data_IF_949362560787
#
_entry.id   IF_949362560787
#
_cell.length_a   1.000
_cell.length_b   1.000
_cell.length_c   1.000
_cell.angle_alpha   90.00
_cell.angle_beta   90.00
_cell.angle_gamma   90.00
#
_symmetry.space_group_name_H-M   'P 1'
#
loop_
_entity.id
_entity.type
_entity.pdbx_description
1 polymer ?
#
# COMPACT_ATOMS: atom_id res chain seq x y z
N UNK A 1 -42.47 -21.04 -0.70
CA UNK A 1 -41.36 -20.66 -1.65
C UNK A 1 -40.42 -21.67 -0.42
N UNK A 2 -40.08 -21.95 0.32
CA UNK A 2 -39.09 -22.90 0.89
C UNK A 2 -38.83 -24.43 0.36
N UNK A 3 -40.39 -24.82 0.28
CA UNK A 3 -40.85 -26.12 -0.06
C UNK A 3 -40.07 -26.75 -1.73
N UNK A 4 -40.54 -25.67 -2.18
CA UNK A 4 -40.35 -25.99 -3.74
C UNK A 4 -38.87 -25.73 -4.11
N UNK A 5 -38.40 -24.73 -3.29
CA UNK A 5 -37.06 -24.48 -3.34
C UNK A 5 -36.04 -25.99 -3.24
N UNK A 6 -36.17 -26.39 -1.84
CA UNK A 6 -35.65 -27.92 -1.36
C UNK A 6 -36.06 -29.07 -2.88
N UNK A 7 -37.06 -29.18 -3.08
CA UNK A 7 -38.03 -30.39 -4.27
C UNK A 7 -36.97 -29.81 -5.70
N UNK A 8 -36.59 -29.03 -6.07
CA UNK A 8 -35.79 -28.50 -7.55
C UNK A 8 -34.59 -29.24 -6.91
N UNK A 9 -33.84 -28.61 -5.63
CA UNK A 9 -32.26 -29.20 -5.67
C UNK A 9 -31.78 -30.52 -5.54
N UNK A 10 -32.96 -31.23 -4.83
CA UNK A 10 -33.18 -32.97 -4.87
C UNK A 10 -33.00 -33.24 -6.56
N UNK A 11 -34.30 -32.93 -6.96
CA UNK A 11 -34.01 -33.54 -8.36
C UNK A 11 -32.81 -33.14 -8.80
N UNK A 12 -32.69 -31.78 -9.38
CA UNK A 12 -31.32 -31.57 -9.86
C UNK A 12 -30.12 -32.35 -9.15
N UNK A 13 -30.01 -32.59 -8.29
CA UNK A 13 -28.80 -33.07 -7.48
C UNK A 13 -28.68 -34.97 -8.31
N UNK A 14 -30.20 -35.04 -8.29
CA UNK A 14 -30.20 -36.59 -8.84
C UNK A 14 -29.63 -36.94 -10.33
N UNK A 15 -30.59 -35.32 -10.79
CA UNK A 15 -30.50 -36.23 -12.95
C UNK A 15 -28.88 -36.00 -13.37
N UNK A 16 -28.08 -34.52 -12.14
CA UNK A 16 -26.52 -34.18 -12.41
C UNK A 16 -25.74 -35.11 -11.31
N UNK A 17 -26.24 -36.20 -10.71
CA UNK A 17 -25.04 -37.00 -10.08
C UNK A 17 -24.28 -36.17 -8.73
N UNK A 18 -25.07 -35.08 -8.18
CA UNK A 18 -24.54 -34.09 -6.88
C UNK A 18 -23.31 -33.20 -7.89
N UNK A 19 -23.33 -33.00 -9.04
CA UNK A 19 -22.19 -32.22 -10.07
C UNK A 19 -21.85 -30.78 -9.74
N UNK A 20 -23.39 -30.46 -9.31
CA UNK A 20 -23.58 -28.59 -9.00
C UNK A 20 -23.67 -28.64 -7.67
N UNK A 21 -23.32 -27.24 -6.95
CA UNK A 21 -23.90 -26.82 -5.90
C UNK A 21 -25.13 -25.95 -6.44
N UNK A 22 -25.90 -25.65 -5.45
CA UNK A 22 -26.88 -24.98 -5.49
C UNK A 22 -27.17 -23.82 -4.25
N UNK A 23 -26.21 -23.49 -3.89
CA UNK A 23 -25.93 -22.29 -2.68
C UNK A 23 -26.41 -21.33 -2.88
N UNK A 24 -26.37 -20.56 -3.96
CA UNK A 24 -26.65 -19.32 -4.23
C UNK A 24 -28.23 -19.28 -5.25
N UNK A 25 -28.56 -20.68 -5.01
CA UNK A 25 -30.35 -20.95 -5.98
C UNK A 25 -31.50 -20.50 -5.07
N UNK A 26 -31.99 -19.22 -6.12
CA UNK A 26 -33.55 -19.40 -5.79
C UNK A 26 -34.64 -19.57 -6.67
N UNK A 27 -35.18 -20.64 -6.05
CA UNK A 27 -36.32 -20.89 -7.30
C UNK A 27 -37.58 -19.79 -6.86
N UNK A 28 -37.77 -19.09 -8.42
CA UNK A 28 -39.14 -18.38 -8.86
C UNK A 28 -39.85 -18.75 -9.35
N UNK A 29 -39.63 -19.46 -11.02
CA UNK A 29 -40.04 -20.68 -11.48
C UNK A 29 -39.64 -21.16 -12.70
N UNK A 30 -40.29 -22.29 -13.16
CA UNK A 30 -39.56 -22.98 -13.96
C UNK A 30 -38.86 -22.37 -15.30
N UNK A 31 -39.03 -20.58 -15.86
CA UNK A 31 -39.23 -19.99 -16.73
C UNK A 31 -37.95 -19.60 -16.67
N UNK A 32 -37.77 -18.57 -14.88
CA UNK A 32 -37.12 -17.43 -14.99
C UNK A 32 -35.84 -18.40 -14.28
N UNK A 33 -34.55 -17.69 -14.73
CA UNK A 33 -33.23 -18.03 -14.88
C UNK A 33 -32.97 -18.27 -13.53
N UNK A 34 -32.00 -19.05 -12.91
CA UNK A 34 -31.13 -18.94 -11.60
C UNK A 34 -30.00 -19.24 -11.61
N UNK A 35 -28.90 -19.00 -10.67
CA UNK A 35 -27.77 -19.72 -10.37
C UNK A 35 -27.33 -20.92 -9.73
N UNK A 36 -26.83 -21.35 -10.58
CA UNK A 36 -26.41 -22.83 -10.17
C UNK A 36 -24.49 -22.74 -9.91
N UNK A 37 -23.93 -23.67 -9.43
CA UNK A 37 -22.66 -23.43 -9.01
C UNK A 37 -21.78 -24.91 -9.83
N UNK A 38 -21.13 -24.30 -10.82
CA UNK A 38 -20.29 -25.68 -11.25
C UNK A 38 -19.06 -25.65 -10.65
N UNK A 39 -18.16 -26.82 -10.21
CA UNK A 39 -17.04 -26.60 -9.25
C UNK A 39 -15.83 -26.83 -10.07
N UNK A 40 -16.26 -26.45 -11.47
CA UNK A 40 -14.91 -26.47 -12.11
C UNK A 40 -15.13 -24.82 -12.81
N UNK A 41 -15.90 -24.70 -13.22
CA UNK A 41 -16.26 -23.11 -13.96
C UNK A 41 -17.31 -22.22 -13.29
N UNK A 42 -17.56 -22.35 -11.67
CA UNK A 42 -18.32 -21.59 -10.96
C UNK A 42 -19.78 -21.48 -10.95
N UNK A 43 -20.37 -20.40 -10.68
CA UNK A 43 -21.91 -19.90 -10.67
C UNK A 43 -21.85 -19.72 -12.48
N UNK A 44 -22.83 -20.09 -12.74
CA UNK A 44 -23.90 -19.41 -14.06
C UNK A 44 -25.55 -20.00 -13.95
N UNK A 45 -26.04 -18.77 -14.79
CA UNK A 45 -27.47 -19.07 -14.77
C UNK A 45 -27.94 -19.61 -15.95
N UNK A 46 -29.22 -20.51 -15.28
CA UNK A 46 -30.03 -21.87 -16.32
C UNK A 46 -31.25 -21.41 -15.50
N UNK A 47 -32.30 -22.11 -16.33
CA UNK A 47 -33.61 -22.04 -15.98
C UNK A 47 -33.32 -23.59 -15.45
N UNK A 48 -34.36 -23.61 -14.71
CA UNK A 48 -34.82 -24.73 -13.55
C UNK A 48 -35.23 -26.40 -14.46
N UNK A 49 -36.13 -25.49 -15.81
CA UNK A 49 -36.78 -26.59 -16.36
C UNK A 49 -35.61 -27.43 -17.51
N UNK A 50 -35.39 -26.11 -18.00
CA UNK A 50 -33.62 -26.65 -18.86
C UNK A 50 -32.55 -27.50 -18.03
N UNK A 51 -32.42 -27.58 -16.32
CA UNK A 51 -31.42 -27.78 -16.04
C UNK A 51 -31.77 -29.11 -15.94
N UNK A 52 -33.45 -29.20 -15.29
CA UNK A 52 -33.74 -31.29 -15.20
C UNK A 52 -33.86 -31.73 -16.38
N UNK A 53 -34.06 -31.02 -17.35
CA UNK A 53 -34.15 -31.69 -18.27
C UNK A 53 -32.58 -32.07 -19.30
N UNK A 54 -31.26 -31.58 -18.19
CA UNK A 54 -30.34 -32.31 -18.21
C UNK A 54 -29.17 -31.87 -18.86
N UNK A 55 -29.27 -30.08 -19.36
CA UNK A 55 -28.26 -29.49 -19.67
C UNK A 55 -27.67 -29.14 -18.73
N UNK A 56 -26.53 -28.88 -18.62
CA UNK A 56 -25.08 -28.86 -17.66
C UNK A 56 -25.05 -27.71 -17.87
N UNK A 57 -23.32 -27.21 -17.20
CA UNK A 57 -23.00 -26.26 -17.74
C UNK A 57 -21.85 -26.09 -19.13
N UNK A 58 -22.25 -24.55 -19.75
CA UNK A 58 -22.31 -24.46 -21.05
C UNK A 58 -20.77 -24.66 -21.27
N UNK A 59 -20.04 -24.21 -20.19
CA UNK A 59 -18.58 -24.28 -20.53
C UNK A 59 -17.88 -25.42 -20.49
N UNK A 60 -18.50 -26.53 -19.58
CA UNK A 60 -17.94 -28.05 -19.66
C UNK A 60 -18.13 -28.61 -21.44
N UNK A 61 -19.80 -28.57 -22.04
CA UNK A 61 -19.71 -28.60 -22.98
C UNK A 61 -19.04 -28.43 -24.27
N UNK A 62 -18.33 -27.25 -23.97
CA UNK A 62 -17.19 -26.44 -25.21
C UNK A 62 -15.94 -27.00 -25.15
N UNK A 63 -15.47 -26.36 -25.93
CA UNK A 63 -13.96 -26.82 -26.00
C UNK A 63 -13.05 -25.62 -24.78
N UNK A 64 -13.90 -24.98 -24.08
CA UNK A 64 -12.85 -24.20 -23.10
C UNK A 64 -12.41 -25.37 -21.89
N UNK A 65 -11.23 -25.28 -21.75
CA UNK A 65 -10.18 -25.93 -21.03
C UNK A 65 -9.90 -25.36 -19.98
N UNK A 66 -10.08 -24.15 -19.51
CA UNK A 66 -9.73 -23.53 -18.07
C UNK A 66 -10.31 -23.29 -17.01
N UNK A 67 -10.22 -24.04 -16.13
CA UNK A 67 -10.94 -24.03 -15.09
C UNK A 67 -10.93 -22.57 -13.80
N UNK A 68 -11.95 -22.39 -13.37
CA UNK A 68 -11.95 -21.44 -12.49
C UNK A 68 -10.59 -21.38 -11.20
N UNK A 69 -10.34 -22.34 -11.05
CA UNK A 69 -9.24 -21.93 -9.87
C UNK A 69 -7.34 -21.76 -10.67
N UNK A 70 -7.81 -21.92 -12.07
CA UNK A 70 -6.01 -21.67 -12.75
C UNK A 70 -6.59 -20.49 -13.05
N UNK A 71 -7.50 -20.06 -13.64
CA UNK A 71 -7.65 -18.13 -13.49
C UNK A 71 -7.51 -17.50 -12.36
N UNK A 72 -8.28 -17.77 -11.44
CA UNK A 72 -7.71 -17.16 -9.77
C UNK A 72 -6.40 -17.37 -9.16
N UNK A 73 -5.61 -18.78 -9.47
CA UNK A 73 -4.24 -18.47 -9.34
C UNK A 73 -3.40 -17.54 -10.26
N UNK A 74 -3.33 -17.88 -11.48
CA UNK A 74 -2.57 -16.85 -12.26
C UNK A 74 -3.32 -15.41 -12.22
N UNK A 75 -4.25 -15.21 -12.11
CA UNK A 75 -4.88 -13.42 -11.98
C UNK A 75 -4.28 -12.98 -10.30
N UNK A 76 -3.74 -13.70 -9.21
CA UNK A 76 -3.47 -13.27 -7.94
C UNK A 76 -2.07 -13.21 -8.03
N UNK A 77 -1.21 -13.87 -9.01
CA UNK A 77 0.28 -14.15 -9.26
C UNK A 77 0.45 -12.62 -9.85
N UNK A 78 -0.22 -12.46 -10.80
CA UNK A 78 -0.37 -11.41 -11.80
C UNK A 78 -0.29 -10.04 -11.11
N UNK A 79 -1.51 -9.88 -10.39
CA UNK A 79 -1.64 -8.49 -10.01
C UNK A 79 -1.35 -8.47 -8.33
N UNK A 80 -0.97 -9.26 -7.45
CA UNK A 80 -0.19 -9.20 -6.10
C UNK A 80 -1.43 -9.20 -5.24
N UNK A 81 -2.57 -10.22 -5.77
CA UNK A 81 -3.44 -10.38 -4.14
C UNK A 81 -4.21 -8.94 -4.40
N UNK A 82 -4.32 -7.81 -5.25
CA UNK A 82 -4.98 -6.38 -5.39
C UNK A 82 -6.57 -6.97 -5.87
N UNK A 83 -7.11 -8.12 -6.29
CA UNK A 83 -8.19 -8.68 -6.50
C UNK A 83 -8.63 -9.73 -5.73
N UNK A 84 -10.28 -10.25 -5.82
CA UNK A 84 -10.94 -11.01 -5.29
C UNK A 84 -12.30 -11.59 -6.18
N UNK A 85 -12.05 -13.20 -6.33
CA UNK A 85 -13.09 -13.22 -7.46
C UNK A 85 -14.41 -14.30 -6.86
N UNK A 86 -14.57 -14.35 -5.95
CA UNK A 86 -15.98 -14.92 -5.21
C UNK A 86 -17.24 -14.50 -5.88
N UNK A 87 -17.61 -13.52 -6.41
CA UNK A 87 -18.37 -12.95 -7.75
C UNK A 87 -17.90 -13.61 -9.20
N UNK A 88 -17.12 -14.20 -9.78
CA UNK A 88 -16.46 -14.63 -10.85
C UNK A 88 -17.34 -15.58 -11.38
N UNK A 89 -17.87 -15.23 -12.79
CA UNK A 89 -18.33 -16.59 -13.51
C UNK A 89 -17.13 -16.52 -14.50
N UNK A 90 -16.86 -17.83 -14.90
CA UNK A 90 -16.15 -18.04 -15.62
C UNK A 90 -16.73 -18.66 -17.00
N UNK A 91 -17.40 -18.30 -17.74
CA UNK A 91 -18.38 -18.59 -18.90
C UNK A 91 -17.61 -17.97 -20.33
N UNK A 92 -16.30 -18.22 -20.52
CA UNK A 92 -14.86 -18.15 -21.64
C UNK A 92 -14.09 -16.64 -21.41
N UNK A 93 -13.54 -17.05 -21.99
CA UNK A 93 -12.12 -16.11 -22.20
C UNK A 93 -12.42 -14.88 -22.40
N UNK A 94 -13.23 -14.70 -23.45
CA UNK A 94 -13.72 -12.92 -23.66
C UNK A 94 -15.19 -12.43 -22.90
N UNK A 95 -15.89 -13.82 -22.16
CA UNK A 95 -17.10 -13.15 -21.47
C UNK A 95 -16.60 -12.16 -20.57
N UNK A 96 -17.20 -11.22 -19.91
CA UNK A 96 -17.09 -10.91 -18.91
C UNK A 96 -17.34 -11.36 -17.59
N UNK A 97 -16.99 -10.95 -16.75
CA UNK A 97 -17.01 -11.74 -15.21
C UNK A 97 -16.89 -10.60 -14.23
N UNK A 98 -17.50 -10.21 -13.08
CA UNK A 98 -17.15 -9.23 -11.80
C UNK A 98 -16.47 -9.99 -11.06
N UNK A 99 -15.11 -8.83 -11.17
CA UNK A 99 -13.79 -9.01 -10.33
C UNK A 99 -13.73 -7.95 -9.11
N UNK A 100 -14.05 -8.53 -8.29
CA UNK A 100 -14.19 -7.24 -6.90
C UNK A 100 -12.26 -6.31 -6.65
N UNK A 101 -12.15 -5.80 -6.75
CA UNK A 101 -11.49 -4.37 -6.64
C UNK A 101 -11.16 -4.41 -5.13
N UNK A 102 -10.07 -4.62 -4.12
CA UNK A 102 -9.77 -4.50 -2.87
C UNK A 102 -10.33 -2.89 -2.27
N UNK A 103 -10.10 -2.34 -3.14
CA UNK A 103 -9.88 -0.43 -2.90
C UNK A 103 -11.48 0.65 -3.42
N UNK A 104 -11.52 -0.26 -4.99
CA UNK A 104 -12.78 0.50 -5.43
C UNK A 104 -14.01 -0.63 -6.00
N UNK A 105 -13.93 -1.60 -4.95
CA UNK A 105 -15.23 -2.55 -5.32
C UNK A 105 -15.01 -3.00 -6.86
N UNK A 106 -16.45 -3.90 -7.17
CA UNK A 106 -16.66 -4.81 -8.24
C UNK A 106 -16.55 -3.62 -9.13
N UNK A 107 -16.16 -4.39 -10.29
CA UNK A 107 -16.18 -3.80 -11.82
C UNK A 107 -16.00 -5.28 -12.56
N UNK A 108 -16.57 -4.84 -14.02
CA UNK A 108 -16.17 -5.90 -14.74
C UNK A 108 -15.40 -5.72 -15.73
N UNK A 109 -14.86 -7.11 -16.07
CA UNK A 109 -13.92 -7.76 -17.21
C UNK A 109 -13.73 -9.31 -17.52
N UNK A 110 -13.23 -9.22 -18.75
CA UNK A 110 -13.37 -10.42 -19.51
C UNK A 110 -11.97 -10.92 -18.95
N UNK A 111 -11.64 -12.48 -18.44
CA UNK A 111 -10.24 -13.05 -18.33
C UNK A 111 -9.52 -12.70 -18.97
N UNK A 112 -9.30 -12.69 -20.16
CA UNK A 112 -8.15 -12.88 -21.23
C UNK A 112 -7.64 -10.99 -20.86
N UNK A 113 -8.65 -10.17 -21.12
CA UNK A 113 -8.11 -8.95 -20.83
C UNK A 113 -7.35 -8.76 -19.30
N UNK A 114 -8.03 -9.60 -18.59
CA UNK A 114 -7.25 -9.68 -16.95
C UNK A 114 -6.41 -10.29 -16.69
N UNK A 115 -6.12 -11.42 -17.52
CA UNK A 115 -5.05 -12.44 -17.15
C UNK A 115 -3.62 -11.72 -18.24
N UNK A 116 -4.03 -10.50 -19.12
CA UNK A 116 -3.41 -9.81 -19.51
C UNK A 116 -2.62 -8.62 -19.03
N UNK A 117 -3.15 -8.44 -17.89
CA UNK A 117 -2.15 -7.14 -16.94
C UNK A 117 -3.34 -6.23 -16.86
N UNK A 118 -4.90 -5.99 -17.16
CA UNK A 118 -5.39 -4.87 -17.34
C UNK A 118 -6.22 -5.64 -15.60
N UNK A 119 -6.48 -3.83 -15.30
CA UNK A 119 -6.98 -4.31 -14.01
C UNK A 119 -8.38 -3.31 -13.79
N UNK A 120 -8.66 -2.80 -12.69
CA UNK A 120 -9.65 -2.05 -12.27
C UNK A 120 -9.99 -0.82 -12.88
N UNK A 121 -10.30 -0.14 -13.80
CA UNK A 121 -10.53 0.59 -14.72
C UNK A 121 -10.19 2.10 -13.29
N UNK A 122 -10.73 2.00 -12.42
CA UNK A 122 -10.57 3.24 -11.18
C UNK A 122 -9.15 2.79 -10.76
N UNK A 123 -8.82 1.84 -10.81
CA UNK A 123 -7.22 1.94 -10.28
C UNK A 123 -6.45 2.31 -11.18
N UNK A 124 -6.70 1.98 -12.25
CA UNK A 124 -6.18 3.06 -13.61
C UNK A 124 -6.37 4.86 -13.97
N UNK A 125 -7.74 4.74 -13.96
CA UNK A 125 -7.64 6.01 -14.22
C UNK A 125 -7.82 7.22 -12.33
N UNK A 126 -7.62 6.51 -11.34
CA UNK A 126 -7.28 6.70 -10.27
C UNK A 126 -6.37 6.51 -9.75
N UNK A 127 -6.01 7.86 -9.26
CA UNK A 127 -4.77 7.91 -8.71
C UNK A 127 -5.22 8.37 -7.27
N UNK A 128 -6.24 7.82 -6.76
CA UNK A 128 -6.74 7.55 -5.26
C UNK A 128 -6.21 6.90 -4.53
N UNK A 129 -5.23 7.12 -3.54
CA UNK A 129 -4.92 6.85 -2.81
C UNK A 129 -5.83 6.35 -1.59
N UNK A 130 -5.54 5.41 -0.73
CA UNK A 130 -6.31 5.27 0.50
C UNK A 130 -5.58 6.34 1.13
N UNK A 131 -6.82 7.05 2.24
CA UNK A 131 -6.09 7.97 3.28
C UNK A 131 -4.96 7.16 4.31
N UNK A 132 -4.62 6.35 4.33
CA UNK A 132 -3.63 5.49 5.02
C UNK A 132 -2.31 5.56 3.95
N UNK A 133 -2.38 5.60 2.53
CA UNK A 133 -1.80 5.37 1.47
C UNK A 133 -1.14 6.90 1.50
N UNK A 134 -2.23 7.87 1.22
CA UNK A 134 -2.29 9.37 1.40
C UNK A 134 -0.95 9.98 2.19
N UNK A 135 -1.59 9.39 3.69
CA UNK A 135 -0.49 9.96 4.81
C UNK A 135 1.07 9.62 4.76
N UNK A 136 1.00 8.34 4.61
CA UNK A 136 2.34 7.58 4.54
C UNK A 136 3.54 8.05 3.44
N UNK A 137 2.59 8.85 1.99
CA UNK A 137 3.29 9.66 1.11
C UNK A 137 3.45 10.73 1.85
N UNK A 138 2.60 11.62 2.04
CA UNK A 138 2.59 12.78 2.80
C UNK A 138 3.73 12.95 3.70
N UNK A 139 4.01 12.07 4.41
CA UNK A 139 4.73 12.07 5.70
C UNK A 139 5.94 11.53 5.08
N UNK A 140 6.67 11.35 3.95
CA UNK A 140 7.92 10.73 3.25
C UNK A 140 8.04 12.33 2.86
N UNK A 141 7.06 12.91 1.84
CA UNK A 141 7.56 13.71 1.04
C UNK A 141 7.80 15.10 2.10
N UNK A 142 7.10 15.08 3.18
CA UNK A 142 7.54 16.59 4.06
C UNK A 142 7.96 15.95 5.61
N UNK A 143 8.86 15.00 5.40
CA UNK A 143 9.86 14.53 6.58
C UNK A 143 9.04 14.82 8.02
N UNK A 144 7.82 14.23 8.00
CA UNK A 144 6.80 14.14 9.32
C UNK A 144 6.85 16.09 9.76
N UNK A 145 6.75 16.70 9.05
CA UNK A 145 5.94 18.13 9.40
C UNK A 145 4.43 18.25 9.61
N UNK A 146 4.05 17.31 9.41
CA UNK A 146 2.58 17.69 9.66
C UNK A 146 2.00 16.53 10.36
N UNK A 147 0.16 17.39 11.00
CA UNK A 147 -0.67 15.74 11.50
C UNK A 147 -1.86 15.83 10.74
N UNK A 148 -2.21 14.72 10.33
CA UNK A 148 -2.93 14.22 9.39
C UNK A 148 -4.60 13.26 10.24
N UNK A 149 -5.02 14.17 11.74
CA UNK A 149 -6.08 13.45 12.41
C UNK A 149 -7.14 13.52 12.43
N UNK A 150 -7.86 14.96 11.54
CA UNK A 150 -8.95 14.79 11.11
C UNK A 150 -9.12 14.34 10.02
N UNK A 151 -8.36 14.04 8.88
CA UNK A 151 -8.70 14.49 7.40
C UNK A 151 -9.83 13.02 7.09
N UNK A 152 -10.45 13.65 5.88
CA UNK A 152 -11.10 12.55 5.35
C UNK A 152 -11.14 12.77 3.91
N UNK A 153 -9.43 11.80 3.53
CA UNK A 153 -9.60 11.98 2.32
C UNK A 153 -9.94 11.40 1.22
N UNK A 154 -10.84 11.76 0.03
CA UNK A 154 -11.20 10.96 -0.63
C UNK A 154 -11.23 11.38 -2.39
N UNK A 155 -10.15 12.43 -2.61
CA UNK A 155 -10.15 12.62 -3.92
C UNK A 155 -9.15 13.47 -3.71
N UNK A 156 -8.15 13.31 -4.66
CA UNK A 156 -7.05 14.10 -4.71
C UNK A 156 -6.84 15.38 -5.46
N UNK A 157 -8.23 15.98 -5.91
CA UNK A 157 -8.63 17.61 -6.28
C UNK A 157 -9.10 18.12 -4.86
N UNK A 158 -9.50 16.96 -3.82
CA UNK A 158 -10.78 17.69 -2.83
C UNK A 158 -9.05 18.89 -1.76
N UNK A 159 -10.14 19.71 -1.32
CA UNK A 159 -9.08 20.70 -0.08
C UNK A 159 -9.36 19.73 0.97
N UNK A 160 -8.19 19.78 1.63
CA UNK A 160 -8.31 18.70 3.03
C UNK A 160 -7.44 20.12 3.84
N UNK A 161 -7.91 19.82 5.25
CA UNK A 161 -7.57 20.47 6.59
C UNK A 161 -6.09 19.60 7.32
N UNK A 162 -5.18 20.41 6.82
CA UNK A 162 -3.84 19.63 7.67
C UNK A 162 -3.43 20.53 8.71
N UNK A 163 -2.66 20.01 9.40
CA UNK A 163 -2.26 20.23 10.64
C UNK A 163 -1.01 20.38 10.41
N UNK A 164 -0.36 22.20 10.60
CA UNK A 164 0.98 22.10 10.52
C UNK A 164 1.64 22.11 12.12
N UNK A 165 2.67 21.16 12.72
CA UNK A 165 2.89 21.55 14.00
C UNK A 165 3.47 22.65 14.23
N UNK A 166 3.61 23.28 13.30
CA UNK A 166 4.32 25.02 13.73
C UNK A 166 3.06 26.08 13.82
N UNK A 167 2.75 25.87 12.80
CA UNK A 167 1.44 27.28 12.72
C UNK A 167 -0.10 26.72 13.01
N UNK A 168 -0.16 25.92 13.38
CA UNK A 168 -1.63 25.06 13.11
C UNK A 168 -2.33 24.49 11.94
N UNK A 169 -3.34 24.59 12.00
CA UNK A 169 -4.50 24.00 10.41
C UNK A 169 -4.35 25.23 9.76
N UNK A 170 -4.49 24.46 8.58
CA UNK A 170 -4.35 25.04 7.19
C UNK A 170 -4.94 23.90 5.64
N UNK A 171 -6.04 24.65 4.91
CA UNK A 171 -6.66 24.14 4.26
C UNK A 171 -5.54 24.18 2.90
N UNK A 172 -5.76 22.95 2.49
CA UNK A 172 -4.62 22.72 0.67
C UNK A 172 -5.27 21.36 0.11
N UNK A 173 -5.33 21.50 -1.12
CA UNK A 173 -5.70 20.67 -2.39
C UNK A 173 -4.93 19.55 -1.76
N UNK A 174 -5.31 18.19 -1.99
CA UNK A 174 -4.55 16.72 -1.50
C UNK A 174 -3.29 16.80 -2.30
N UNK A 175 -3.93 16.41 -3.55
CA UNK A 175 -2.76 16.64 -5.03
C UNK A 175 -1.52 17.28 -4.71
N UNK A 176 -1.91 19.07 -4.58
CA UNK A 176 -1.04 19.86 -4.55
C UNK A 176 0.06 19.63 -3.23
N UNK A 177 -0.63 18.77 -2.08
CA UNK A 177 0.40 18.94 -1.14
C UNK A 177 1.35 17.64 -1.35
N UNK A 178 0.89 16.64 -2.16
CA UNK A 178 1.63 15.29 -2.64
C UNK A 178 2.50 15.84 -3.20
N UNK A 179 2.99 17.05 -4.42
CA UNK A 179 3.47 17.26 -5.05
C UNK A 179 4.57 18.52 -4.22
N UNK A 180 4.39 18.46 -3.01
CA UNK A 180 5.13 19.05 -1.98
C UNK A 180 5.20 20.71 -1.45
N UNK A 181 3.85 21.12 -1.73
CA UNK A 181 3.19 22.27 -1.40
C UNK A 181 2.57 21.88 0.04
N UNK A 182 3.26 23.07 1.08
CA UNK A 182 3.47 22.78 2.32
C UNK A 182 2.19 23.55 3.04
N UNK A 183 2.92 24.32 3.81
CA UNK A 183 1.75 25.37 4.95
C UNK A 183 2.17 26.75 4.31
N UNK A 184 1.23 27.47 3.81
CA UNK A 184 1.42 29.10 3.63
C UNK A 184 2.41 29.40 4.28
N UNK A 185 2.34 29.72 5.72
CA UNK A 185 3.50 30.53 6.39
C UNK A 185 4.12 29.88 6.79
N UNK A 186 4.37 28.67 6.53
CA UNK A 186 6.10 27.94 6.47
C UNK A 186 6.76 28.61 4.90
N UNK A 187 5.68 28.42 3.96
CA UNK A 187 6.05 29.12 2.93
C UNK A 187 6.39 30.56 2.64
N UNK A 188 5.73 31.60 3.01
CA UNK A 188 5.99 32.51 3.44
C UNK A 188 7.29 33.41 4.00
N UNK A 189 7.42 32.72 5.02
CA UNK A 189 8.46 32.43 6.35
C UNK A 189 9.28 31.36 5.79
N UNK A 190 10.12 31.96 4.59
CA UNK A 190 11.80 31.45 4.65
C UNK A 190 12.42 32.09 5.76
N UNK A 191 11.90 31.71 6.71
CA UNK A 191 12.72 32.39 8.29
C UNK A 191 12.85 30.88 8.88
N UNK A 192 14.60 31.43 9.04
CA UNK A 192 15.84 30.64 10.08
C UNK A 192 14.53 29.55 11.14
N UNK A 193 15.31 28.18 10.52
CA UNK A 193 15.15 26.84 11.67
C UNK A 193 14.55 27.77 13.20
N UNK A 194 13.60 27.04 13.60
CA UNK A 194 13.52 26.96 14.74
C UNK A 194 14.61 26.12 15.67
N UNK A 195 15.04 26.58 17.17
CA UNK A 195 16.05 25.57 17.76
C UNK A 195 15.60 24.21 18.06
N UNK A 196 13.96 24.12 17.78
CA UNK A 196 13.61 22.79 18.31
C UNK A 196 14.02 21.97 17.10
N UNK A 197 13.62 22.60 15.69
CA UNK A 197 13.48 21.58 13.93
C UNK A 197 15.48 21.65 13.77
N UNK A 198 16.54 22.84 14.73
CA UNK A 198 17.61 22.61 14.40
C UNK A 198 18.04 20.74 15.30
N UNK A 199 18.16 20.80 16.13
CA UNK A 199 17.58 19.72 17.32
C UNK A 199 17.47 18.49 16.59
N UNK A 200 15.90 18.70 15.54
CA UNK A 200 15.40 17.06 15.41
C UNK A 200 16.29 16.55 14.20
N UNK A 201 16.68 17.59 13.60
CA UNK A 201 17.60 17.16 12.35
C UNK A 201 18.55 17.13 12.93
N UNK A 202 19.55 17.47 13.95
CA UNK A 202 20.92 17.06 14.37
C UNK A 202 20.26 15.90 15.22
N UNK A 203 19.93 15.26 15.72
CA UNK A 203 19.65 14.37 16.34
C UNK A 203 19.66 12.97 15.22
N UNK A 204 18.86 13.22 13.96
CA UNK A 204 18.77 11.85 13.02
C UNK A 204 20.12 11.90 12.36
N UNK A 205 20.99 13.09 12.21
CA UNK A 205 22.36 12.83 11.98
C UNK A 205 23.21 12.04 12.50
N UNK A 206 23.10 12.57 14.32
CA UNK A 206 24.14 12.31 15.34
C UNK A 206 23.54 11.63 15.93
N UNK A 207 22.33 11.08 16.49
CA UNK A 207 21.67 10.46 17.50
C UNK A 207 21.92 10.96 18.54
N UNK A 208 21.97 10.07 19.38
CA UNK A 208 22.43 10.82 21.14
C UNK A 208 23.52 11.28 21.33
N UNK A 209 24.19 11.50 20.54
CA UNK A 209 25.69 11.88 20.41
C UNK A 209 25.68 12.81 21.26
N UNK A 210 25.13 14.00 21.31
CA UNK A 210 24.65 16.14 21.22
C UNK A 210 23.92 16.21 22.42
N UNK A 211 24.53 17.14 23.27
CA UNK A 211 23.45 17.57 24.08
C UNK A 211 23.30 19.01 23.33
N UNK A 212 21.75 19.35 23.80
CA UNK A 212 21.60 21.08 22.89
C UNK A 212 20.85 22.01 24.22
N UNK A 213 21.02 21.65 25.47
CA UNK A 213 20.44 22.53 25.76
C UNK A 213 20.68 24.13 26.40
N UNK A 214 22.27 24.05 26.21
CA UNK A 214 22.35 25.34 25.85
C UNK A 214 22.31 25.91 24.35
N UNK A 215 21.73 25.11 23.43
CA UNK A 215 22.01 25.75 21.77
C UNK A 215 20.75 26.56 21.59
N UNK A 216 21.21 28.30 21.53
CA UNK A 216 20.20 28.74 20.59
C UNK A 216 20.40 29.22 19.29
N UNK A 217 19.44 28.83 18.36
CA UNK A 217 19.50 28.28 16.67
C UNK A 217 19.16 30.20 16.48
N UNK A 218 20.02 30.46 16.18
CA UNK A 218 19.66 31.97 15.13
C UNK A 218 19.85 31.97 14.06
N UNK A 219 20.50 31.51 13.07
CA UNK A 219 20.66 31.66 11.91
C UNK A 219 21.99 30.00 11.57
N UNK A 220 22.21 29.53 9.76
CA UNK A 220 22.90 28.79 9.76
C UNK A 220 24.30 28.94 9.64
N UNK A 221 24.82 30.36 9.80
CA UNK A 221 25.97 31.11 9.71
C UNK A 221 26.40 31.79 10.91
N UNK A 222 25.87 31.61 12.20
CA UNK A 222 26.19 31.67 13.32
C UNK A 222 26.50 30.50 14.22
N UNK A 223 27.62 30.10 14.84
CA UNK A 223 28.12 29.16 15.89
C UNK A 223 27.28 28.87 17.02
N UNK A 224 26.54 28.07 17.60
CA UNK A 224 26.00 27.86 18.73
C UNK A 224 26.99 26.53 19.68
N UNK A 225 26.63 26.49 20.76
CA UNK A 225 26.85 25.65 21.49
C UNK A 225 26.45 24.40 21.66
N UNK A 226 27.00 23.41 21.55
CA UNK A 226 26.80 21.92 21.67
C UNK A 226 27.21 21.13 22.58
N UNK A 227 26.98 20.15 22.98
CA UNK A 227 27.37 19.68 24.21
C UNK A 227 27.90 18.42 23.51
N UNK A 228 28.63 17.48 23.64
CA UNK A 228 29.57 16.51 23.08
C UNK A 228 28.92 15.35 24.92
N UNK A 229 28.73 14.50 24.69
CA UNK A 229 28.33 13.66 25.81
C UNK A 229 30.23 13.02 26.53
N UNK A 230 30.79 13.17 25.55
CA UNK A 230 32.27 13.12 26.44
C UNK A 230 33.02 14.09 26.38
N UNK A 231 33.55 14.77 25.43
CA UNK A 231 34.46 16.17 25.63
C UNK A 231 33.81 17.53 25.70
N UNK A 232 32.67 17.81 26.30
CA UNK A 232 31.62 18.69 26.71
C UNK A 232 31.55 19.26 25.67
N UNK A 233 31.54 20.85 26.42
CA UNK A 233 31.25 22.06 25.49
C UNK A 233 31.81 22.22 24.29
N UNK A 234 31.32 22.56 22.83
CA UNK A 234 32.09 23.34 21.72
C UNK A 234 31.63 23.93 20.96
N UNK A 235 31.84 24.76 20.13
CA UNK A 235 31.07 26.07 19.08
C UNK A 235 31.00 25.17 17.95
N UNK A 236 29.79 25.26 17.15
CA UNK A 236 29.96 24.83 15.77
C UNK A 236 28.57 25.44 15.42
N UNK A 237 29.38 25.70 13.69
CA UNK A 237 28.08 26.29 12.97
C UNK A 237 27.02 25.12 12.50
N UNK A 238 25.69 25.51 12.68
CA UNK A 238 24.62 24.71 12.37
C UNK A 238 24.70 23.95 10.88
N UNK A 239 25.23 24.79 9.77
CA UNK A 239 25.33 24.23 8.54
C UNK A 239 26.49 23.04 8.73
N UNK A 240 27.99 23.12 9.22
CA UNK A 240 28.60 22.06 9.54
C UNK A 240 28.58 21.19 10.22
N UNK A 241 27.57 21.03 11.50
CA UNK A 241 26.86 20.18 12.36
C UNK A 241 25.78 19.34 11.26
N UNK A 242 24.98 20.21 10.64
CA UNK A 242 24.28 18.94 9.74
C UNK A 242 24.10 18.30 8.77
N UNK A 243 25.59 19.16 8.48
CA UNK A 243 26.47 18.15 6.85
C UNK A 243 27.43 17.23 7.81
N UNK A 244 27.08 16.34 9.49
CA UNK A 244 27.74 15.21 9.49
C UNK A 244 29.02 15.72 10.31
N UNK A 245 29.28 17.27 10.38
CA UNK A 245 30.21 17.69 11.64
C UNK A 245 30.36 17.28 12.58
N UNK A 246 31.23 17.16 13.95
CA UNK A 246 30.78 17.12 15.02
C UNK A 246 32.20 17.27 15.84
N UNK A 247 31.68 16.98 17.26
CA UNK A 247 32.71 17.05 18.11
C UNK A 247 34.62 16.92 17.63
N UNK A 248 35.34 17.70 17.66
CA UNK A 248 36.97 17.71 17.00
C UNK A 248 37.86 16.33 17.66
N UNK A 249 37.77 16.95 19.32
CA UNK A 249 38.45 15.45 19.97
C UNK A 249 37.80 13.97 19.69
N UNK A 250 36.19 13.95 19.32
CA UNK A 250 35.59 12.28 18.91
C UNK A 250 36.48 11.91 17.40
N UNK A 251 36.83 13.10 16.75
CA UNK A 251 36.86 12.74 15.33
C UNK A 251 38.79 12.44 15.46
N UNK A 252 39.34 13.28 16.23
CA UNK A 252 40.77 12.79 16.28
C UNK A 252 40.77 11.18 16.99
N UNK A 253 39.94 11.41 17.64
CA UNK A 253 40.46 9.71 18.84
C UNK A 253 40.11 8.45 17.60
N UNK A 254 38.81 8.90 17.56
CA UNK A 254 38.57 8.26 15.80
C UNK A 254 39.68 7.80 14.47
N UNK A 255 40.26 8.92 14.60
CA UNK A 255 41.99 8.54 13.47
C UNK A 255 42.36 8.10 14.04
N UNK A 256 43.62 8.12 15.16
CA UNK A 256 44.31 7.86 16.07
C UNK A 256 44.30 6.13 16.23
N UNK A 257 42.52 5.26 16.15
CA UNK A 257 42.56 4.17 16.29
C UNK A 257 43.01 3.31 15.09
N UNK A 258 42.20 3.95 13.88
CA UNK A 258 42.30 3.77 12.69
C UNK A 258 43.47 3.75 12.41
N UNK A 259 44.35 4.69 12.65
CA UNK A 259 45.90 4.50 12.03
C UNK A 259 46.77 3.73 12.98
N UNK A 260 46.39 3.04 14.31
CA UNK A 260 46.70 2.05 15.24
C UNK A 260 46.66 0.18 14.62
N UNK A 261 45.11 0.32 13.92
CA UNK A 261 44.94 -1.00 13.54
C UNK A 261 45.86 -1.44 12.09
N UNK A 262 46.02 -0.41 11.51
CA UNK A 262 46.78 -0.46 9.73
C UNK A 262 48.27 -1.26 10.60
N UNK A 263 48.57 -0.70 11.96
CA UNK A 263 50.08 -1.20 12.37
C UNK A 263 50.11 -2.82 13.28
N UNK A 264 49.55 -3.58 12.96
CA UNK A 264 49.87 -4.81 12.59
C UNK A 264 50.11 -6.00 11.85
N UNK A 265 51.17 -6.33 11.96
CA UNK A 265 51.97 -6.93 11.37
C UNK A 265 51.14 -8.19 10.41
N UNK A 266 51.17 -8.85 9.48
CA UNK A 266 50.34 -9.72 9.08
C UNK A 266 50.39 -11.36 9.73
N UNK A 267 49.46 -11.55 10.06
CA UNK A 267 49.62 -12.98 11.04
C UNK A 267 50.14 -13.78 9.90
N UNK A 268 51.17 -14.87 10.50
CA UNK A 268 51.80 -15.72 9.43
C UNK A 268 50.92 -17.09 9.19
N UNK A 269 50.35 -17.13 8.65
CA UNK A 269 49.76 -18.77 8.70
C UNK A 269 50.66 -19.82 8.53
N UNK A 270 50.32 -20.03 9.84
CA UNK A 270 50.96 -21.61 10.02
C UNK A 270 50.36 -22.77 9.44
N UNK A 271 51.19 -23.24 8.02
CA UNK A 271 50.71 -24.29 7.86
C UNK A 271 51.13 -25.65 8.38
N UNK A 272 50.33 -26.64 8.72
CA UNK A 272 50.19 -27.71 9.59
C UNK A 272 50.75 -28.77 8.43
N UNK A 273 51.90 -29.31 8.66
CA UNK A 273 52.78 -30.64 8.46
C UNK A 273 51.81 -31.65 8.44
#
# INVERSE_FOLDING_TARGET
>A
MKNKNILFIEKAKNRHQQRYSYAFFDYINAKTKSIITCPIHGNFEQRPDVHLAGHGCPACSGKLKMDIQTFISRSTVLHGGKYTYGEFIYSGTLQKGIIHCRIHGNFTQSPNAHLAGKGCPKCVSSYHYSQAVYIEKANTIHLHRYQYSNINYTSALQKIDITCLIHGIFTQRADAHLRGSGCPKCAKNSHKKTTKQFIVDAKKIHGNRYNYSLFEYQNMRTKGIIICSIHGQFCQLPTNHLAGSGCQKCALQRRKKINGINKQPPIKLLQSY
#
